data_IF_090678980316
#
_entry.id   IF_090678980316
#
_cell.length_a   1.000
_cell.length_b   1.000
_cell.length_c   1.000
_cell.angle_alpha   90.00
_cell.angle_beta   90.00
_cell.angle_gamma   90.00
#
_symmetry.space_group_name_H-M   'P 1'
#
loop_
_entity.id
_entity.type
_entity.pdbx_description
1 polymer ?
#
# COMPACT_ATOMS: atom_id res chain seq x y z
N UNK A 1 -25.95 -12.45 -7.29
CA UNK A 1 -25.25 -11.17 -8.54
C UNK A 1 -23.63 -11.70 -9.01
N UNK A 2 -23.63 -12.00 -10.20
CA UNK A 2 -22.90 -12.63 -10.74
C UNK A 2 -21.78 -11.32 -10.85
N UNK A 3 -20.41 -11.68 -10.76
CA UNK A 3 -19.41 -10.64 -10.95
C UNK A 3 -18.57 -10.79 -12.08
N UNK A 4 -17.23 -10.53 -13.02
CA UNK A 4 -16.52 -10.90 -13.45
C UNK A 4 -15.35 -12.15 -12.90
N UNK A 5 -15.00 -12.82 -13.86
CA UNK A 5 -13.91 -13.91 -13.18
C UNK A 5 -12.23 -12.92 -13.06
N UNK A 6 -12.08 -13.71 -11.84
CA UNK A 6 -10.50 -13.33 -11.50
C UNK A 6 -9.62 -13.94 -12.26
N UNK A 7 -9.24 -14.20 -13.31
CA UNK A 7 -8.41 -15.19 -14.03
C UNK A 7 -8.28 -14.37 -15.87
N UNK A 8 -7.38 -15.29 -15.73
CA UNK A 8 -7.44 -15.57 -17.43
C UNK A 8 -7.63 -16.46 -18.73
N UNK A 9 -8.07 -16.19 -19.46
CA UNK A 9 -8.85 -16.57 -21.19
C UNK A 9 -8.14 -16.54 -21.55
N UNK A 10 -7.56 -18.09 -22.17
CA UNK A 10 -6.93 -18.25 -23.95
C UNK A 10 -7.79 -19.25 -24.37
N UNK A 11 -7.74 -19.33 -25.60
CA UNK A 11 -8.16 -20.23 -26.83
C UNK A 11 -9.12 -20.44 -26.79
N UNK A 12 -10.14 -19.39 -26.65
CA UNK A 12 -11.40 -19.77 -26.70
C UNK A 12 -11.89 -20.57 -27.94
N UNK A 13 -12.63 -20.70 -28.20
CA UNK A 13 -13.23 -21.85 -29.58
C UNK A 13 -14.96 -21.77 -29.74
N UNK A 14 -15.56 -21.57 -30.28
CA UNK A 14 -17.19 -21.91 -30.41
C UNK A 14 -17.40 -22.60 -31.83
N UNK A 15 -18.27 -23.66 -32.06
CA UNK A 15 -18.14 -24.39 -33.04
C UNK A 15 -18.78 -23.84 -34.08
N UNK A 16 -20.18 -22.98 -34.34
CA UNK A 16 -20.75 -22.49 -35.03
C UNK A 16 -20.43 -20.72 -35.50
N UNK A 17 -19.22 -19.87 -35.09
CA UNK A 17 -19.27 -18.59 -34.86
C UNK A 17 -17.43 -18.24 -34.85
N UNK A 18 -16.71 -17.94 -35.69
CA UNK A 18 -15.19 -17.69 -35.40
C UNK A 18 -15.51 -16.36 -34.84
N UNK A 19 -15.03 -16.72 -33.47
CA UNK A 19 -14.90 -15.90 -32.04
C UNK A 19 -13.65 -15.28 -31.89
N UNK A 20 -12.78 -14.26 -31.94
CA UNK A 20 -11.85 -13.70 -32.09
C UNK A 20 -11.67 -12.34 -30.87
N UNK A 21 -10.64 -13.34 -29.08
CA UNK A 21 -10.26 -12.20 -28.51
C UNK A 21 -9.46 -11.32 -28.72
N UNK A 22 -8.81 -11.23 -29.62
CA UNK A 22 -7.55 -10.36 -30.05
C UNK A 22 -8.23 -9.00 -30.93
N UNK A 23 -9.96 -9.38 -31.16
CA UNK A 23 -10.54 -8.58 -31.99
C UNK A 23 -11.80 -8.80 -31.35
N UNK A 24 -12.21 -8.01 -30.14
CA UNK A 24 -13.70 -7.83 -29.52
C UNK A 24 -14.33 -6.92 -30.62
N UNK A 25 -15.22 -6.84 -30.65
CA UNK A 25 -16.77 -5.58 -31.08
C UNK A 25 -16.54 -4.57 -30.30
N UNK A 26 -16.26 -4.75 -28.51
CA UNK A 26 -15.74 -4.18 -27.68
C UNK A 26 -15.48 -4.92 -26.57
N UNK A 27 -14.61 -3.91 -25.49
CA UNK A 27 -14.17 -4.22 -24.26
C UNK A 27 -14.24 -3.57 -23.28
N UNK A 28 -14.42 -4.07 -21.86
CA UNK A 28 -14.22 -3.01 -21.06
C UNK A 28 -13.54 -3.78 -19.89
N UNK A 29 -12.73 -2.77 -19.54
CA UNK A 29 -11.89 -3.39 -18.45
C UNK A 29 -10.78 -4.85 -18.56
N UNK A 30 -10.82 -4.96 -19.46
CA UNK A 30 -10.18 -6.32 -19.97
C UNK A 30 -8.35 -5.49 -20.26
N UNK A 31 -7.56 -7.20 -19.49
CA UNK A 31 -5.90 -6.92 -19.69
C UNK A 31 -5.58 -7.77 -20.16
N UNK A 32 -4.12 -7.63 -20.42
CA UNK A 32 -3.49 -9.10 -20.99
C UNK A 32 -3.13 -9.66 -19.41
N UNK A 33 -2.51 -10.97 -20.08
CA UNK A 33 -2.27 -11.69 -18.82
C UNK A 33 -0.74 -11.71 -18.86
N UNK A 34 -0.27 -11.70 -17.87
CA UNK A 34 0.99 -12.12 -17.44
C UNK A 34 1.51 -13.85 -17.75
N UNK A 35 2.32 -14.14 -18.17
CA UNK A 35 3.23 -15.70 -18.60
C UNK A 35 3.42 -16.32 -17.10
N UNK A 36 4.03 -15.53 -15.97
CA UNK A 36 4.08 -16.40 -15.35
C UNK A 36 3.29 -14.85 -14.03
N UNK A 37 2.23 -15.72 -13.20
CA UNK A 37 1.54 -14.51 -12.71
C UNK A 37 1.26 -14.95 -11.16
N UNK A 38 1.82 -14.09 -10.04
CA UNK A 38 1.04 -14.60 -8.62
C UNK A 38 0.16 -13.96 -8.15
N UNK A 39 -0.39 -13.93 -7.13
CA UNK A 39 -1.68 -13.34 -6.18
C UNK A 39 -1.04 -12.20 -5.89
N UNK A 40 -1.75 -10.72 -6.18
CA UNK A 40 -1.19 -9.51 -5.90
C UNK A 40 -1.68 -8.41 -6.80
N UNK A 41 -1.12 -7.69 -6.67
CA UNK A 41 -1.26 -6.23 -7.25
C UNK A 41 -0.09 -5.29 -8.02
N UNK A 42 -0.40 -5.38 -9.33
CA UNK A 42 0.68 -4.67 -9.33
C UNK A 42 0.85 -3.14 -10.02
N UNK A 43 1.88 -2.16 -9.64
CA UNK A 43 2.48 -1.27 -9.70
C UNK A 43 3.87 -1.80 -10.60
N UNK A 44 3.35 -0.71 -11.61
CA UNK A 44 4.41 -0.05 -12.92
C UNK A 44 5.30 0.95 -12.75
N UNK A 45 5.23 1.73 -11.71
CA UNK A 45 6.09 2.89 -11.17
C UNK A 45 5.64 4.10 -11.75
N UNK A 46 4.66 4.09 -13.02
CA UNK A 46 4.30 5.59 -13.36
C UNK A 46 2.79 6.15 -12.49
N UNK A 47 2.30 5.19 -11.66
CA UNK A 47 0.92 6.02 -11.23
C UNK A 47 1.07 5.70 -9.69
N UNK A 48 -0.28 5.45 -9.19
CA UNK A 48 -0.98 5.16 -7.84
C UNK A 48 -2.22 4.44 -7.56
N UNK A 49 -2.38 3.86 -6.12
CA UNK A 49 -3.95 3.79 -6.11
C UNK A 49 -4.50 4.41 -4.93
N UNK A 50 -5.67 5.24 -5.49
CA UNK A 50 -6.52 5.33 -4.60
C UNK A 50 -7.72 4.60 -4.00
N UNK A 51 -7.48 4.22 -2.50
CA UNK A 51 -8.32 2.68 -2.08
C UNK A 51 -9.44 2.95 -1.41
N UNK A 52 -8.93 4.04 -0.36
CA UNK A 52 -10.16 4.77 0.19
C UNK A 52 -10.14 6.34 -0.53
N UNK A 53 -11.69 7.04 -0.10
CA UNK A 53 -11.82 8.41 -0.34
C UNK A 53 -11.60 9.45 0.83
N UNK A 54 -11.65 8.92 1.84
CA UNK A 54 -11.42 9.47 3.27
C UNK A 54 -11.03 8.17 4.36
N UNK A 55 -9.98 8.38 4.79
CA UNK A 55 -9.53 7.37 6.05
C UNK A 55 -9.26 8.55 6.90
N UNK A 56 -9.74 7.97 8.24
CA UNK A 56 -9.33 8.48 9.69
C UNK A 56 -7.72 7.72 10.45
N UNK A 57 -6.77 7.82 10.79
CA UNK A 57 -5.54 7.09 11.19
C UNK A 57 -5.78 6.88 12.56
N UNK A 58 -6.69 8.30 13.36
CA UNK A 58 -6.88 8.37 14.64
C UNK A 58 -6.06 7.54 15.54
N UNK A 59 -5.85 7.01 16.34
CA UNK A 59 -5.11 6.70 17.66
C UNK A 59 -4.49 5.08 17.60
N UNK A 60 -5.14 4.05 16.80
CA UNK A 60 -4.70 2.85 16.99
C UNK A 60 -5.30 2.64 15.32
N UNK A 61 -3.69 1.83 14.89
CA UNK A 61 -3.72 1.51 13.64
C UNK A 61 -3.23 0.70 13.49
N UNK A 62 -3.69 -0.73 12.75
CA UNK A 62 -2.09 -1.53 12.37
C UNK A 62 -2.34 -1.86 10.51
N UNK A 63 -1.11 -1.39 10.20
CA UNK A 63 -1.36 -1.92 8.71
C UNK A 63 -0.18 -2.81 8.58
N UNK A 64 -0.58 -3.92 7.47
CA UNK A 64 -0.35 -5.28 7.32
C UNK A 64 -0.30 -5.58 5.75
N UNK A 65 1.23 -5.52 5.10
CA UNK A 65 0.81 -5.68 3.54
C UNK A 65 2.27 -6.34 3.25
N UNK A 66 2.00 -7.13 1.89
CA UNK A 66 3.34 -8.01 1.44
C UNK A 66 3.53 -7.22 0.19
N UNK A 67 5.17 -6.69 -0.20
CA UNK A 67 5.71 -6.12 -1.42
C UNK A 67 7.07 -6.87 -1.71
N UNK A 68 6.93 -6.73 -3.25
CA UNK A 68 8.39 -7.07 -3.43
C UNK A 68 8.91 -5.84 -4.68
N UNK A 69 9.43 -5.78 -4.60
CA UNK A 69 10.40 -4.65 -5.51
C UNK A 69 11.69 -4.68 -6.72
N UNK A 70 12.17 -4.54 -7.29
CA UNK A 70 13.35 -4.63 -7.81
C UNK A 70 14.29 -3.00 -7.75
N UNK A 71 13.37 -1.95 -7.17
CA UNK A 71 13.69 -0.72 -7.00
C UNK A 71 13.91 -0.05 -5.41
N UNK A 72 15.04 0.61 -5.31
CA UNK A 72 15.39 0.78 -4.11
C UNK A 72 14.87 2.34 -3.74
N UNK A 73 14.03 2.30 -4.10
CA UNK A 73 13.30 3.81 -3.43
C UNK A 73 11.65 3.75 -4.32
N UNK A 74 10.70 3.94 -3.35
CA UNK A 74 9.36 3.79 -3.49
C UNK A 74 8.48 4.05 -2.58
N UNK A 75 7.35 5.20 -2.99
CA UNK A 75 5.95 5.06 -1.67
C UNK A 75 5.38 3.89 -1.57
N UNK A 76 5.21 3.39 -0.76
CA UNK A 76 4.64 2.24 -0.08
C UNK A 76 2.96 2.33 -0.04
N UNK A 77 3.20 3.50 1.12
CA UNK A 77 1.52 3.97 1.32
C UNK A 77 1.86 5.49 2.48
N UNK A 78 0.69 6.10 1.65
CA UNK A 78 0.77 7.27 2.36
C UNK A 78 -0.88 7.79 2.38
N UNK A 79 -0.99 8.55 3.86
CA UNK A 79 -2.09 9.10 3.89
C UNK A 79 -2.02 10.18 4.61
N UNK A 80 -2.43 11.88 4.46
CA UNK A 80 -2.17 12.88 5.08
C UNK A 80 -3.41 13.93 4.54
N UNK A 81 -3.47 14.31 5.80
CA UNK A 81 -4.04 15.85 6.10
C UNK A 81 -3.70 17.06 5.24
N UNK A 82 -4.72 17.99 4.33
CA UNK A 82 -3.68 19.22 4.24
C UNK A 82 -3.24 20.09 5.43
N UNK A 83 -3.20 19.51 6.61
CA UNK A 83 -2.91 20.61 7.61
C UNK A 83 -1.57 19.99 8.20
N UNK A 84 -1.05 19.20 8.91
CA UNK A 84 0.01 18.46 9.66
C UNK A 84 -0.44 17.31 9.89
N UNK A 85 -1.30 16.28 10.04
CA UNK A 85 -1.36 15.14 10.47
C UNK A 85 -1.45 14.33 9.31
N UNK A 86 -0.39 13.25 9.17
CA UNK A 86 -0.34 11.87 8.24
C UNK A 86 0.70 10.47 8.28
N UNK A 87 0.14 9.71 8.26
CA UNK A 87 1.34 8.38 7.99
C UNK A 87 1.47 8.31 6.60
N UNK A 88 3.11 7.91 6.46
CA UNK A 88 3.60 7.41 5.03
C UNK A 88 4.18 6.21 6.02
N UNK A 89 5.09 5.42 4.51
CA UNK A 89 5.21 4.11 4.52
C UNK A 89 5.96 4.14 3.05
N UNK A 90 7.54 4.58 2.90
CA UNK A 90 8.31 4.58 1.76
C UNK A 90 9.53 3.57 1.82
N UNK A 91 9.95 3.12 0.48
CA UNK A 91 11.44 2.52 0.62
C UNK A 91 12.44 3.56 0.60
N UNK A 92 13.73 3.79 0.76
CA UNK A 92 14.48 4.40 0.70
C UNK A 92 15.77 4.17 0.73
N UNK A 93 16.60 4.06 -0.58
CA UNK A 93 18.10 3.49 -0.57
C UNK A 93 17.69 2.04 -0.06
N UNK A 94 16.57 1.26 -0.47
CA UNK A 94 16.54 0.01 0.32
C UNK A 94 16.28 -0.56 1.56
N UNK A 95 16.11 0.47 2.29
CA UNK A 95 15.25 0.53 3.76
C UNK A 95 13.86 0.75 3.43
N UNK A 96 12.83 0.07 4.39
CA UNK A 96 11.97 0.80 4.62
C UNK A 96 11.94 1.74 5.75
N UNK A 97 11.40 2.36 5.46
CA UNK A 97 11.03 3.71 6.31
C UNK A 97 9.31 3.80 6.90
N UNK A 98 8.81 4.55 7.46
CA UNK A 98 8.02 5.07 8.19
C UNK A 98 8.15 6.09 9.22
N UNK A 99 7.17 7.20 8.60
CA UNK A 99 6.74 8.56 9.40
C UNK A 99 5.43 8.96 9.38
N UNK A 100 4.98 9.11 11.22
CA UNK A 100 3.60 9.33 11.27
C UNK A 100 4.15 10.90 12.04
N UNK A 101 3.34 11.64 11.98
CA UNK A 101 2.81 12.97 11.96
C UNK A 101 3.18 12.94 13.95
N UNK A 102 2.35 12.36 14.41
CA UNK A 102 2.45 11.95 15.79
C UNK A 102 4.29 11.72 16.61
N UNK A 103 4.87 11.68 15.62
CA UNK A 103 6.37 11.27 16.08
C UNK A 103 7.15 11.96 15.57
N UNK A 104 8.01 12.12 16.29
CA UNK A 104 9.08 13.32 15.60
C UNK A 104 10.08 12.58 14.99
N UNK A 105 10.41 11.41 15.73
CA UNK A 105 11.32 10.63 14.56
C UNK A 105 11.19 9.52 13.61
N UNK A 106 11.43 9.21 12.69
CA UNK A 106 11.48 8.58 11.82
C UNK A 106 12.03 6.94 12.18
N UNK A 107 10.84 6.16 11.84
CA UNK A 107 11.86 4.67 12.06
C UNK A 107 12.29 4.08 10.56
N UNK A 108 13.72 3.80 10.85
CA UNK A 108 14.16 2.75 9.73
C UNK A 108 14.79 1.04 9.35
N UNK A 109 14.11 0.52 9.02
CA UNK A 109 14.85 -0.53 8.96
C UNK A 109 15.37 -1.17 7.82
N UNK A 110 16.40 -1.94 7.59
CA UNK A 110 17.17 -2.68 6.76
C UNK A 110 16.18 -3.70 5.83
N UNK A 111 15.83 -3.37 5.00
CA UNK A 111 15.44 -4.31 4.07
C UNK A 111 15.97 -4.96 2.83
N UNK A 112 16.81 -6.24 3.13
CA UNK A 112 17.18 -7.34 2.43
C UNK A 112 16.87 -7.77 1.23
N UNK A 113 15.51 -7.61 0.85
CA UNK A 113 15.01 -7.48 -0.49
C UNK A 113 13.70 -7.91 -0.41
N UNK A 114 12.66 -7.54 0.79
CA UNK A 114 11.58 -7.63 1.20
C UNK A 114 10.61 -8.11 0.31
N UNK A 115 9.83 -9.18 1.20
CA UNK A 115 8.72 -10.24 0.91
C UNK A 115 7.25 -9.32 2.26
N UNK A 116 7.59 -9.00 2.92
CA UNK A 116 7.20 -8.60 4.41
C UNK A 116 7.36 -7.66 4.74
N UNK A 117 5.84 -6.20 4.95
CA UNK A 117 6.23 -5.72 5.57
C UNK A 117 5.00 -5.16 6.80
N UNK A 118 5.36 -4.98 8.03
CA UNK A 118 4.12 -4.57 8.98
C UNK A 118 4.38 -3.35 9.85
N UNK A 119 3.41 -2.57 9.94
CA UNK A 119 3.55 -1.51 10.77
C UNK A 119 2.40 -1.33 11.45
N UNK A 120 2.46 -1.02 13.04
CA UNK A 120 1.76 -0.92 14.10
C UNK A 120 1.89 0.34 14.71
N UNK A 121 0.85 1.02 14.73
CA UNK A 121 0.61 2.39 15.53
C UNK A 121 0.09 2.21 16.05
N UNK A 122 0.22 2.38 17.63
CA UNK A 122 -0.73 2.34 18.89
C UNK A 122 -0.84 3.98 19.56
N UNK A 123 -1.57 4.52 19.93
CA UNK A 123 -1.48 5.31 21.45
C UNK A 123 -2.92 4.87 22.22
N UNK A 124 -2.08 4.19 23.37
CA UNK A 124 -2.95 4.21 24.57
C UNK A 124 -2.61 4.99 25.63
N UNK A 125 -3.34 5.22 26.62
CA UNK A 125 -3.30 6.48 27.58
C UNK A 125 -1.98 7.19 28.55
N UNK A 126 -0.97 6.39 28.21
CA UNK A 126 0.39 6.90 28.34
C UNK A 126 1.25 6.93 27.67
N UNK A 127 1.61 5.96 26.62
CA UNK A 127 2.34 5.57 25.15
C UNK A 127 2.20 6.12 23.97
N UNK A 128 2.36 6.97 23.59
CA UNK A 128 1.85 7.09 21.79
C UNK A 128 3.39 6.47 21.29
N UNK A 129 2.90 5.25 20.76
CA UNK A 129 4.13 3.66 20.41
C UNK A 129 3.77 3.84 18.70
N UNK A 130 5.04 3.62 17.68
CA UNK A 130 5.16 3.10 16.55
C UNK A 130 6.04 2.10 17.03
N UNK A 131 5.69 1.07 16.14
CA UNK A 131 6.45 0.20 15.94
C UNK A 131 6.42 -0.20 14.37
N UNK A 132 7.49 -0.59 13.77
CA UNK A 132 7.94 -1.13 12.49
C UNK A 132 8.45 -2.35 12.31
N UNK A 133 7.71 -3.17 11.67
CA UNK A 133 8.74 -4.90 11.63
C UNK A 133 8.70 -4.82 9.95
N UNK A 134 10.00 -5.57 9.64
CA UNK A 134 9.99 -6.04 8.56
C UNK A 134 10.98 -7.41 8.61
N UNK A 135 10.38 -8.50 7.59
CA UNK A 135 11.14 -9.78 7.80
C UNK A 135 11.12 -10.33 8.89
N UNK A 136 10.38 -9.65 9.93
CA UNK A 136 10.45 -10.50 11.39
C UNK A 136 11.22 -9.51 12.28
N UNK A 137 11.81 -8.43 11.47
CA UNK A 137 12.98 -7.44 12.42
C UNK A 137 12.01 -6.40 12.93
N UNK A 138 12.54 -6.03 14.39
CA UNK A 138 11.04 -4.81 14.59
C UNK A 138 12.11 -3.51 15.21
N UNK A 139 11.60 -2.58 15.21
CA UNK A 139 12.00 -1.11 15.55
C UNK A 139 10.82 -0.42 16.28
N UNK A 140 11.04 0.09 17.26
CA UNK A 140 9.82 1.32 17.70
C UNK A 140 10.54 2.50 18.52
N UNK A 141 9.44 3.45 18.41
CA UNK A 141 9.66 4.73 18.59
C UNK A 141 8.60 5.26 19.68
N UNK A 142 8.74 5.72 20.80
CA UNK A 142 7.41 7.05 21.43
C UNK A 142 7.55 7.97 21.16
N UNK A 143 6.33 8.68 21.09
CA UNK A 143 6.18 10.24 20.96
C UNK A 143 6.28 10.90 21.90
N UNK A 144 7.80 11.91 21.90
CA UNK A 144 7.77 12.90 23.23
C UNK A 144 6.88 13.91 23.44
N UNK A 145 5.46 14.18 22.28
CA UNK A 145 4.50 15.17 22.64
C UNK A 145 3.21 14.23 23.08
N UNK A 146 3.23 14.89 24.47
CA UNK A 146 1.99 14.32 25.00
C UNK A 146 0.59 14.84 24.50
N UNK A 147 0.59 15.91 23.78
CA UNK A 147 -0.36 16.91 23.72
C UNK A 147 -1.32 16.57 22.50
N UNK A 148 -0.67 15.98 21.27
CA UNK A 148 -1.46 14.89 20.17
C UNK A 148 -1.03 13.69 20.73
N UNK A 149 -2.45 13.23 20.46
CA UNK A 149 -3.01 11.99 20.57
C UNK A 149 -3.70 11.03 19.50
N UNK A 150 -3.83 11.85 18.31
CA UNK A 150 -4.78 11.53 16.95
C UNK A 150 -3.64 11.64 15.82
N UNK A 151 -3.96 11.26 14.94
CA UNK A 151 -3.81 11.72 13.88
C UNK A 151 -4.97 11.94 13.17
N UNK A 152 -5.38 13.27 12.95
CA UNK A 152 -7.02 13.80 12.33
C UNK A 152 -6.83 14.14 11.04
N UNK A 153 -6.51 12.40 10.39
CA UNK A 153 -6.55 12.68 8.76
C UNK A 153 -8.25 12.78 8.47
N UNK A 154 -8.77 13.06 6.97
CA UNK A 154 -10.01 12.16 7.04
C UNK A 154 -10.00 12.37 5.11
N UNK A 155 -9.06 12.16 4.88
CA UNK A 155 -8.14 12.16 3.46
C UNK A 155 -7.67 10.69 2.53
N UNK A 156 -7.65 10.64 1.16
CA UNK A 156 -7.69 9.37 0.63
C UNK A 156 -6.60 8.75 1.30
N UNK A 157 -6.54 7.49 1.10
CA UNK A 157 -4.94 6.55 1.47
C UNK A 157 -4.87 5.97 -0.23
N UNK A 158 -3.54 6.52 0.22
CA UNK A 158 -2.97 5.85 -1.44
C UNK A 158 -1.95 5.44 -1.19
N UNK A 159 -1.94 4.15 -2.17
CA UNK A 159 -0.53 2.85 -2.11
C UNK A 159 0.29 3.31 -3.59
N UNK A 160 1.75 3.11 -3.46
CA UNK A 160 2.18 3.45 -4.82
C UNK A 160 2.52 4.41 -5.52
N UNK A 161 2.04 5.31 -4.67
CA UNK A 161 2.32 6.93 -5.32
C UNK A 161 1.24 7.71 -5.03
N UNK A 162 0.92 9.25 -4.68
CA UNK A 162 0.44 9.96 -4.58
C UNK A 162 -0.24 10.89 -6.04
N UNK A 163 -0.88 11.56 -6.19
CA UNK A 163 -1.35 13.07 -7.43
C UNK A 163 -0.33 14.33 -6.72
N UNK A 164 0.30 14.54 -7.61
CA UNK A 164 1.47 15.55 -7.96
C UNK A 164 0.81 16.62 -7.84
#
# INVERSE_FOLDING_TARGET
VLHSIDGCIRNFKMTESPVDLDNPTSSFNVGKCFVTAQKGTYFDGTGFAKTVGAYRVGTDLLVEFEFRTTRMNGVLLGVSSQKMDGLGIELVGGKVSSKAVLFLNKLVLDSTSTLNARLLLQSQDIKHRLELTVDGRQVETDSPNRASTSADTNDPLFVGGYPG
#
